data_IF_183321751057
#
_entry.id   IF_183321751057
#
_cell.length_a   1.000
_cell.length_b   1.000
_cell.length_c   1.000
_cell.angle_alpha   90.00
_cell.angle_beta   90.00
_cell.angle_gamma   90.00
#
_symmetry.space_group_name_H-M   'P 1'
#
loop_
_entity.id
_entity.type
_entity.pdbx_description
1 polymer ?
#
# COMPACT_ATOMS: atom_id res chain seq x y z
N UNK A 1 -4.83 5.53 15.93
CA UNK A 1 -5.67 4.59 15.52
C UNK A 1 -6.03 4.10 14.63
N UNK A 2 -5.85 2.82 13.96
CA UNK A 2 -5.66 2.52 12.67
C UNK A 2 -5.80 1.15 12.83
N UNK A 3 -6.24 0.15 13.32
CA UNK A 3 -6.80 -1.13 13.54
C UNK A 3 -7.98 -1.31 13.07
N UNK A 4 -8.83 -0.28 13.34
CA UNK A 4 -10.58 -0.96 13.12
C UNK A 4 -11.09 -1.31 11.86
N UNK A 5 -10.66 -0.79 10.49
CA UNK A 5 -11.15 -1.31 9.67
C UNK A 5 -11.02 -2.45 9.11
N UNK A 6 -10.18 -3.14 9.28
CA UNK A 6 -9.71 -4.32 8.71
C UNK A 6 -8.89 -4.84 9.78
N UNK A 7 -9.00 -5.11 11.10
CA UNK A 7 -8.28 -5.22 12.21
C UNK A 7 -9.46 -7.07 11.95
N UNK A 8 -9.95 -7.22 11.63
CA UNK A 8 -10.44 -8.62 11.86
C UNK A 8 -9.60 -9.65 10.73
N UNK A 9 -8.72 -8.92 9.66
CA UNK A 9 -7.63 -9.81 9.12
C UNK A 9 -6.51 -10.56 10.13
N UNK A 10 -6.50 -10.03 11.05
CA UNK A 10 -5.27 -10.48 12.18
C UNK A 10 -5.99 -11.50 12.73
N UNK A 11 -7.43 -12.10 13.02
CA UNK A 11 -7.68 -13.57 13.28
C UNK A 11 -7.02 -14.86 12.23
N UNK A 12 -6.29 -14.30 11.39
CA UNK A 12 -5.93 -15.46 10.49
C UNK A 12 -4.38 -15.48 11.17
N UNK A 13 -4.11 -16.26 11.52
CA UNK A 13 -2.66 -16.28 11.94
C UNK A 13 -1.17 -16.19 11.21
N UNK A 14 -1.32 -16.45 10.16
CA UNK A 14 -0.37 -16.34 8.70
C UNK A 14 -0.38 -14.70 8.90
N UNK A 15 -1.65 -14.01 8.41
CA UNK A 15 -1.23 -11.84 8.80
C UNK A 15 -0.58 -11.51 10.19
N UNK A 16 -1.24 -12.81 11.14
CA UNK A 16 -1.00 -12.31 12.40
C UNK A 16 0.74 -12.41 12.62
N UNK A 17 1.21 -13.26 12.12
CA UNK A 17 2.55 -13.68 12.05
C UNK A 17 3.55 -12.20 11.33
N UNK A 18 2.67 -12.23 10.26
CA UNK A 18 3.52 -11.09 9.28
C UNK A 18 3.77 -9.82 9.68
N UNK A 19 2.10 -9.40 10.55
CA UNK A 19 1.88 -8.15 11.29
C UNK A 19 3.04 -7.96 12.15
N UNK A 20 2.96 -9.03 13.05
CA UNK A 20 4.36 -8.30 14.14
C UNK A 20 5.30 -8.47 13.80
N UNK A 21 5.46 -9.33 12.49
CA UNK A 21 6.79 -9.33 11.78
C UNK A 21 7.32 -7.83 11.80
N UNK A 22 6.29 -7.38 10.70
CA UNK A 22 6.61 -5.68 10.13
C UNK A 22 6.46 -4.66 11.30
N UNK A 23 5.79 -5.16 12.99
CA UNK A 23 5.56 -4.17 13.68
C UNK A 23 6.71 -4.15 14.30
N UNK A 24 7.73 -4.91 14.04
CA UNK A 24 9.15 -5.17 15.29
C UNK A 24 9.93 -3.59 14.58
N UNK A 25 9.88 -3.81 13.76
CA UNK A 25 10.58 -2.29 13.06
C UNK A 25 9.66 -1.07 13.09
N UNK A 26 7.96 -0.87 12.81
CA UNK A 26 7.27 0.13 13.43
C UNK A 26 5.76 -0.26 13.59
N UNK A 27 5.15 0.03 14.29
CA UNK A 27 4.03 -0.52 14.47
C UNK A 27 3.01 0.36 13.32
N UNK A 28 3.39 1.81 13.31
CA UNK A 28 2.81 2.47 12.35
C UNK A 28 2.58 1.86 11.06
N UNK A 29 4.00 1.58 10.59
CA UNK A 29 4.42 1.08 9.64
C UNK A 29 3.40 -0.03 8.86
N UNK A 30 3.13 -1.17 10.21
CA UNK A 30 2.48 -2.58 10.35
C UNK A 30 1.29 -2.04 10.16
N UNK A 31 0.41 -1.17 11.41
CA UNK A 31 -1.18 -0.80 10.99
C UNK A 31 -1.15 -0.38 9.19
N UNK A 32 -0.25 0.70 8.58
CA UNK A 32 -0.86 1.58 7.12
C UNK A 32 -0.82 -0.24 6.12
N UNK A 33 0.49 -0.99 6.58
CA UNK A 33 0.56 -2.36 6.01
C UNK A 33 -0.87 -3.14 5.74
N UNK A 34 -1.42 -3.60 6.87
CA UNK A 34 -2.10 -4.35 7.21
C UNK A 34 -3.77 -3.81 6.46
N UNK A 35 -4.05 -1.83 6.38
CA UNK A 35 -4.71 -1.79 5.91
C UNK A 35 -4.88 -1.48 4.61
N UNK A 36 -3.52 -1.52 3.58
CA UNK A 36 -3.24 -1.41 2.23
C UNK A 36 -3.81 -2.67 1.64
N UNK A 37 -3.11 -3.79 2.50
CA UNK A 37 -3.08 -5.31 2.31
C UNK A 37 -5.15 -5.19 2.17
N UNK A 38 -5.99 -5.14 3.26
CA UNK A 38 -6.91 -4.89 3.43
C UNK A 38 -8.35 -4.72 2.08
N UNK A 39 -7.58 -3.14 1.51
CA UNK A 39 -7.76 -2.71 0.94
C UNK A 39 -7.86 -3.33 -0.78
N UNK A 40 -6.69 -3.53 -1.30
CA UNK A 40 -6.51 -4.43 -2.23
C UNK A 40 -7.11 -5.76 -2.14
N UNK A 41 -7.22 -6.73 -1.28
CA UNK A 41 -8.13 -7.55 -0.75
C UNK A 41 -9.11 -6.98 -1.35
N UNK A 42 -10.12 -6.07 -0.62
CA UNK A 42 -11.24 -6.00 -0.71
C UNK A 42 -11.76 -5.26 -2.13
N UNK A 43 -10.96 -4.39 -3.23
CA UNK A 43 -10.78 -4.37 -4.42
C UNK A 43 -10.92 -5.46 -5.09
N UNK A 44 -9.98 -6.64 -5.11
CA UNK A 44 -10.47 -7.65 -6.12
C UNK A 44 -11.24 -8.86 -5.76
N UNK A 45 -12.36 -8.63 -4.33
CA UNK A 45 -12.64 -9.66 -3.74
C UNK A 45 -12.01 -10.77 -2.98
N UNK A 46 -10.73 -10.55 -3.33
CA UNK A 46 -9.72 -11.62 -2.61
C UNK A 46 -9.42 -11.32 -1.06
N UNK A 47 -9.38 -12.32 -0.56
CA UNK A 47 -8.80 -12.98 0.65
C UNK A 47 -7.19 -12.93 0.92
N UNK A 48 -6.44 -12.71 1.53
CA UNK A 48 -4.77 -13.02 1.83
C UNK A 48 -4.55 -14.08 1.57
N UNK A 49 -4.86 -15.16 1.92
CA UNK A 49 -4.44 -16.36 1.32
C UNK A 49 -4.66 -16.90 0.22
N UNK A 50 -5.77 -16.28 -0.44
CA UNK A 50 -5.74 -16.69 -2.12
C UNK A 50 -4.87 -15.87 -3.28
N UNK A 51 -4.46 -14.93 -2.38
CA UNK A 51 -2.81 -14.13 -3.37
C UNK A 51 -1.59 -15.04 -2.97
N UNK A 52 -1.51 -15.64 -1.86
CA UNK A 52 -0.47 -16.33 -1.95
C UNK A 52 -0.75 -17.73 -3.15
N UNK A 53 -1.64 -18.15 -3.86
CA UNK A 53 -1.74 -19.48 -4.12
C UNK A 53 -2.13 -19.17 -5.71
N UNK A 54 -2.08 -17.72 -6.08
CA UNK A 54 -1.71 -16.97 -7.93
C UNK A 54 -0.66 -17.62 -7.95
N UNK A 55 -0.27 -17.34 -9.32
CA UNK A 55 0.83 -17.23 -9.96
C UNK A 55 1.22 -16.04 -9.89
N UNK A 56 2.77 -16.21 -10.24
CA UNK A 56 3.35 -14.73 -10.35
C UNK A 56 3.02 -13.94 -11.65
N UNK A 57 2.32 -14.50 -12.82
CA UNK A 57 1.87 -13.51 -13.74
C UNK A 57 0.38 -13.26 -13.63
N UNK A 58 -0.21 -13.81 -12.74
CA UNK A 58 -1.38 -13.10 -11.95
C UNK A 58 -1.40 -12.29 -11.10
N UNK A 59 -0.82 -12.24 -10.01
CA UNK A 59 0.22 -11.44 -8.92
C UNK A 59 0.30 -10.34 -9.85
N UNK A 60 1.44 -10.23 -10.86
CA UNK A 60 1.36 -9.29 -11.14
C UNK A 60 0.77 -8.04 -12.27
N UNK A 61 -0.01 -8.89 -13.19
CA UNK A 61 -1.51 -8.21 -13.34
C UNK A 61 -2.43 -7.71 -12.68
N UNK A 62 -2.65 -8.64 -11.46
CA UNK A 62 -3.14 -7.56 -10.03
C UNK A 62 -3.04 -6.31 -9.58
N UNK A 63 -1.65 -6.54 -9.81
CA UNK A 63 -0.73 -5.11 -9.50
C UNK A 63 -1.03 -3.98 -10.28
N UNK A 64 -0.67 -3.91 -11.19
CA UNK A 64 -1.04 -3.09 -12.78
C UNK A 64 -2.31 -2.66 -12.44
N UNK A 65 -3.50 -3.53 -12.29
CA UNK A 65 -5.22 -3.52 -11.77
C UNK A 65 -5.11 -2.47 -11.01
N UNK A 66 -4.79 -2.38 -10.18
CA UNK A 66 -4.51 -1.73 -9.02
C UNK A 66 -4.40 -0.23 -9.05
N UNK A 67 -3.20 -0.79 -9.59
CA UNK A 67 -2.16 0.78 -10.39
C UNK A 67 -3.24 1.68 -10.73
N UNK A 68 -3.13 0.93 -12.14
CA UNK A 68 -4.60 1.67 -12.54
C UNK A 68 -5.95 2.02 -12.42
N UNK A 69 -6.08 1.53 -11.50
CA UNK A 69 -7.48 1.49 -10.73
C UNK A 69 -7.66 3.13 -9.39
N UNK A 70 -6.27 2.85 -9.00
CA UNK A 70 -6.11 4.11 -8.18
C UNK A 70 -5.60 5.40 -9.12
N UNK A 71 -4.69 5.62 -9.90
CA UNK A 71 -4.74 6.54 -10.92
C UNK A 71 -5.89 7.07 -11.55
N UNK A 72 -6.38 6.06 -11.70
CA UNK A 72 -7.73 6.71 -12.07
C UNK A 72 -8.94 6.97 -11.21
N UNK A 73 -8.57 6.89 -9.84
CA UNK A 73 -9.12 7.60 -8.80
C UNK A 73 -8.67 8.78 -8.16
N UNK A 74 -7.43 9.01 -8.89
CA UNK A 74 -6.64 10.50 -8.27
C UNK A 74 -6.43 10.26 -7.34
N UNK A 75 -5.88 9.14 -6.74
CA UNK A 75 -4.56 8.82 -5.49
C UNK A 75 -3.42 9.40 -5.89
N UNK A 76 -2.37 9.97 -5.36
CA UNK A 76 -1.54 10.35 -5.38
C UNK A 76 -0.13 9.04 -5.63
N UNK A 77 0.92 9.28 -6.39
CA UNK A 77 1.68 8.29 -6.51
C UNK A 77 2.19 7.65 -5.49
N UNK A 78 2.72 8.51 -4.27
CA UNK A 78 3.17 7.80 -3.14
C UNK A 78 2.25 6.88 -2.21
N UNK A 79 0.82 7.12 -2.19
CA UNK A 79 -0.15 6.31 -1.68
C UNK A 79 -0.29 5.27 -2.38
N UNK A 80 -0.41 5.00 -4.08
CA UNK A 80 -0.13 3.83 -4.76
C UNK A 80 1.22 3.33 -4.69
N UNK A 81 2.20 3.77 -4.33
CA UNK A 81 3.57 3.33 -3.61
C UNK A 81 3.67 2.48 -2.67
N UNK A 82 2.87 3.38 -1.70
CA UNK A 82 2.73 2.87 0.03
C UNK A 82 1.76 1.51 -0.25
N UNK A 83 1.14 1.23 -1.10
CA UNK A 83 0.03 0.33 -1.23
C UNK A 83 0.56 -0.46 -1.69
N UNK A 84 1.65 -1.34 -3.32
CA UNK A 84 2.09 -1.54 -3.49
C UNK A 84 3.18 -2.29 -2.42
N UNK A 85 3.95 -1.56 -1.71
CA UNK A 85 4.87 -1.60 -0.69
C UNK A 85 4.13 -3.06 0.05
N UNK A 86 3.36 -2.32 0.56
CA UNK A 86 2.10 -3.80 2.14
C UNK A 86 2.11 -4.88 0.93
N UNK A 87 1.36 -4.81 -0.10
CA UNK A 87 1.11 -5.86 -0.79
C UNK A 87 2.21 -6.55 -1.15
N UNK A 88 3.12 -6.61 -1.56
CA UNK A 88 4.76 -6.96 -2.00
C UNK A 88 5.25 -7.37 -0.76
N UNK A 89 5.18 -6.86 0.57
CA UNK A 89 5.57 -7.17 1.58
C UNK A 89 5.02 -8.68 2.11
N UNK A 90 3.60 -8.90 1.98
CA UNK A 90 2.53 -9.92 2.61
C UNK A 90 2.88 -11.14 1.52
N UNK A 91 3.19 -10.78 0.25
CA UNK A 91 4.16 -11.60 -0.85
C UNK A 91 5.07 -12.20 -0.30
N UNK A 92 6.03 -11.70 -0.32
CA UNK A 92 7.98 -11.64 0.06
C UNK A 92 7.44 -12.55 1.61
N UNK A 93 6.78 -12.22 2.65
CA UNK A 93 6.84 -13.16 3.85
C UNK A 93 6.19 -14.55 3.79
N UNK A 94 5.39 -14.77 2.06
CA UNK A 94 5.35 -15.77 1.97
C UNK A 94 6.12 -16.42 1.07
N UNK A 95 7.16 -16.00 0.78
CA UNK A 95 8.41 -16.71 -0.12
C UNK A 95 8.03 -16.13 -1.78
N UNK A 96 6.99 -15.28 -2.15
CA UNK A 96 6.74 -14.92 -3.37
C UNK A 96 7.14 -13.42 -3.54
N UNK A 97 8.70 -13.40 -4.64
CA UNK A 97 8.95 -12.20 -4.99
C UNK A 97 8.46 -11.57 -6.45
N UNK A 98 7.87 -10.75 -6.64
CA UNK A 98 7.11 -9.84 -7.66
C UNK A 98 8.48 -9.13 -8.17
N UNK A 99 9.29 -9.60 -9.21
CA UNK A 99 11.02 -8.92 -9.44
C UNK A 99 10.38 -7.99 -10.91
N UNK A 100 9.68 -7.91 -11.17
CA UNK A 100 8.98 -7.00 -12.59
C UNK A 100 8.89 -5.89 -11.93
N UNK A 101 9.18 -4.94 -12.73
CA UNK A 101 9.08 -3.29 -12.59
C UNK A 101 7.69 -2.96 -12.39
N UNK A 102 7.29 -2.46 -11.47
CA UNK A 102 5.86 -1.49 -12.10
C UNK A 102 6.23 -0.10 -12.10
N UNK A 103 5.81 0.80 -13.05
CA UNK A 103 5.73 2.23 -13.31
C UNK A 103 4.70 2.69 -12.33
N UNK A 104 4.85 4.04 -11.70
CA UNK A 104 3.37 4.38 -10.98
C UNK A 104 4.19 6.24 -11.42
N UNK A 105 3.03 6.66 -11.93
CA UNK A 105 2.99 7.87 -11.94
C UNK A 105 2.99 9.52 -10.47
N UNK A 106 4.40 10.08 -11.06
CA UNK A 106 3.77 11.10 -9.82
C UNK A 106 4.12 9.92 -8.40
N UNK A 107 4.88 8.84 -8.31
CA UNK A 107 5.56 8.73 -7.20
C UNK A 107 6.63 9.08 -6.41
N UNK A 108 7.19 9.82 -7.31
CA UNK A 108 8.61 11.14 -6.87
C UNK A 108 8.32 12.50 -7.16
N UNK A 109 6.88 12.73 -7.42
CA UNK A 109 6.56 13.99 -7.48
C UNK A 109 6.28 14.69 -5.82
N UNK A 110 7.36 14.94 -5.89
CA UNK A 110 7.84 16.38 -4.14
C UNK A 110 7.04 16.94 -4.97
N UNK A 111 5.69 17.37 -3.89
CA UNK A 111 5.46 18.91 -3.84
C UNK A 111 6.22 19.66 -3.33
N UNK A 112 7.53 20.24 -4.86
CA UNK A 112 8.52 21.06 -4.27
C UNK A 112 7.30 22.39 -3.48
N UNK A 113 6.93 22.57 -2.52
CA UNK A 113 6.51 23.37 -1.53
C UNK A 113 7.13 24.80 -2.55
N UNK A 114 5.95 25.14 -3.60
CA UNK A 114 6.17 26.38 -3.82
C UNK A 114 5.61 26.90 -2.54
N UNK A 115 6.45 27.77 -1.56
CA UNK A 115 6.76 28.61 -0.46
C UNK A 115 5.82 29.76 -1.42
N UNK A 116 4.37 29.47 -1.14
CA UNK A 116 3.71 31.11 -1.19
C UNK A 116 3.86 31.89 -0.13
N UNK A 117 5.48 32.61 -0.33
CA UNK A 117 5.75 34.20 0.14
C UNK A 117 4.17 35.18 -0.29
N UNK A 118 3.00 34.65 0.26
CA UNK A 118 2.68 35.63 0.66
C UNK A 118 2.83 36.59 1.74
N UNK A 119 4.23 37.20 1.70
CA UNK A 119 4.62 38.47 2.35
C UNK A 119 3.53 39.43 2.83
N UNK A 120 2.84 39.83 3.77
CA UNK A 120 1.76 41.07 4.01
C UNK A 120 2.96 41.97 4.09
N UNK A 121 2.85 43.26 4.09
CA UNK A 121 2.73 44.57 4.35
C UNK A 121 2.02 45.09 3.30
N UNK A 122 0.80 45.87 3.32
CA UNK A 122 0.93 47.08 4.69
C UNK A 122 1.54 47.50 5.57
N UNK A 123 1.92 48.48 5.50
CA UNK A 123 1.85 50.22 5.99
C UNK A 123 1.73 50.99 5.09
N UNK A 124 1.92 52.06 5.80
CA UNK A 124 0.27 52.88 5.66
C UNK A 124 -0.01 54.00 4.26
#
# INVERSE_FOLDING_TARGET
MGRAKYGYLLQDIDIKRWYENVARGSEVTADVYLRRLGAFCKHFKLKPKRLVALGEDELYNLLLDYVSALERAGRAGSYIESALKAVKSWLAHNGIEIRRRIKIRGARDTPSLTVDQNFRGMIP
#
